data_IF_377868121766
#
_entry.id   IF_377868121766
#
_cell.length_a   1.000
_cell.length_b   1.000
_cell.length_c   1.000
_cell.angle_alpha   90.00
_cell.angle_beta   90.00
_cell.angle_gamma   90.00
#
_symmetry.space_group_name_H-M   'P 1'
#
loop_
_entity.id
_entity.type
_entity.pdbx_description
1 polymer ?
#
# COMPACT_ATOMS: atom_id res chain seq x y z
N UNK A 1 -9.14 24.73 5.96
CA UNK A 1 -9.81 24.62 7.10
C UNK A 1 -8.44 24.93 7.92
N UNK A 2 -8.27 25.82 9.10
CA UNK A 2 -7.01 25.61 9.82
C UNK A 2 -6.62 24.23 10.12
N UNK A 3 -5.56 23.80 10.36
CA UNK A 3 -4.91 22.60 10.70
C UNK A 3 -4.86 22.54 12.06
N UNK A 4 -5.97 21.60 12.99
CA UNK A 4 -5.47 21.20 14.40
C UNK A 4 -4.24 20.19 14.46
N UNK A 5 -3.10 20.97 14.90
CA UNK A 5 -1.85 20.12 15.47
C UNK A 5 -2.36 19.91 17.19
N UNK A 6 -3.25 18.43 16.68
CA UNK A 6 -3.50 17.47 18.31
C UNK A 6 -1.87 17.49 18.63
N UNK A 7 -1.96 17.42 20.41
CA UNK A 7 -0.80 16.92 20.77
C UNK A 7 -0.68 15.19 20.21
N UNK A 8 0.80 15.11 19.76
CA UNK A 8 0.73 13.65 19.27
C UNK A 8 0.21 12.55 20.18
N UNK A 9 0.22 12.69 21.85
CA UNK A 9 -0.08 11.84 22.53
C UNK A 9 -1.66 11.60 22.72
N UNK A 10 -2.49 13.03 22.59
CA UNK A 10 -3.75 13.02 22.60
C UNK A 10 -4.54 12.32 21.07
N UNK A 11 -3.63 12.30 20.38
CA UNK A 11 -4.08 11.38 18.56
C UNK A 11 -4.04 10.20 19.45
N UNK A 12 -2.77 9.68 19.95
CA UNK A 12 -2.78 7.98 20.29
C UNK A 12 -3.79 7.30 21.04
N UNK A 13 -4.78 8.55 21.99
CA UNK A 13 -5.29 7.95 22.63
C UNK A 13 -6.56 8.17 22.10
N UNK A 14 -6.79 9.47 21.12
CA UNK A 14 -8.09 9.40 20.68
C UNK A 14 -8.15 8.01 19.60
N UNK A 15 -7.33 7.81 18.77
CA UNK A 15 -7.08 6.73 17.67
C UNK A 15 -7.62 5.54 18.54
N UNK A 16 -7.16 5.10 19.68
CA UNK A 16 -6.99 3.74 20.45
C UNK A 16 -8.47 3.62 21.11
N UNK A 17 -9.06 5.38 21.56
CA UNK A 17 -10.44 5.24 22.30
C UNK A 17 -11.34 4.63 21.15
N UNK A 18 -11.49 5.23 19.36
CA UNK A 18 -12.18 5.50 18.63
C UNK A 18 -11.95 4.10 18.00
N UNK A 19 -10.82 2.91 18.18
CA UNK A 19 -11.03 1.79 17.81
C UNK A 19 -11.73 0.70 18.81
N UNK A 20 -11.27 1.26 20.15
CA UNK A 20 -12.46 0.11 21.20
C UNK A 20 -13.74 0.75 21.03
N UNK A 21 -14.53 1.96 20.78
CA UNK A 21 -15.43 2.20 20.83
C UNK A 21 -16.31 1.65 19.59
N UNK A 22 -15.41 1.53 18.43
CA UNK A 22 -15.99 0.76 17.40
C UNK A 22 -15.96 -1.14 17.14
N UNK A 23 -14.79 -1.70 18.19
CA UNK A 23 -14.62 -2.54 18.29
C UNK A 23 -15.90 -3.30 18.91
N UNK A 24 -16.24 -2.61 20.18
CA UNK A 24 -17.43 -3.12 20.90
C UNK A 24 -18.87 -3.23 20.26
N UNK A 25 -19.14 -2.49 19.15
CA UNK A 25 -19.79 -2.32 17.95
C UNK A 25 -20.33 -3.72 17.68
N UNK A 26 -18.86 -5.31 17.63
CA UNK A 26 -18.86 -6.06 16.48
C UNK A 26 -19.50 -7.51 17.50
N UNK A 27 -20.17 -8.33 16.78
CA UNK A 27 -20.60 -9.39 17.51
C UNK A 27 -19.42 -10.40 17.49
N UNK A 28 -19.13 -10.37 18.38
CA UNK A 28 -17.95 -11.40 19.23
C UNK A 28 -17.66 -12.51 19.73
N UNK A 29 -19.03 -12.78 19.21
CA UNK A 29 -19.72 -14.76 19.31
C UNK A 29 -19.27 -14.99 17.27
N UNK A 30 -19.14 -13.89 16.55
CA UNK A 30 -18.97 -14.73 14.95
C UNK A 30 -17.15 -14.05 15.14
N UNK A 31 -16.35 -14.85 14.63
CA UNK A 31 -15.07 -14.33 13.83
C UNK A 31 -14.80 -12.80 13.54
N UNK A 32 -14.14 -11.55 13.40
CA UNK A 32 -13.73 -10.15 13.40
C UNK A 32 -12.95 -10.98 11.81
N UNK A 33 -13.65 -10.05 10.29
CA UNK A 33 -12.28 -9.98 9.59
C UNK A 33 -12.03 -9.55 9.22
N UNK A 34 -10.25 -9.31 9.24
CA UNK A 34 -9.43 -8.63 8.85
C UNK A 34 -9.14 -7.94 7.39
N UNK A 35 -9.08 -7.49 6.70
CA UNK A 35 -8.52 -7.54 5.42
C UNK A 35 -7.36 -5.72 5.22
N UNK A 36 -6.59 -6.42 4.56
CA UNK A 36 -5.68 -5.71 4.13
C UNK A 36 -5.18 -5.60 3.38
N UNK A 37 -3.92 -4.26 2.76
CA UNK A 37 -3.49 -4.83 1.41
C UNK A 37 -2.36 -5.59 2.00
N UNK A 38 -1.82 -5.32 0.57
CA UNK A 38 -0.76 -6.46 -0.15
C UNK A 38 0.63 -6.38 -0.23
N UNK A 39 1.10 -5.06 0.64
CA UNK A 39 2.49 -4.40 0.53
C UNK A 39 2.47 -4.36 2.12
N UNK A 40 3.85 -3.88 2.19
CA UNK A 40 4.29 -3.87 3.99
C UNK A 40 4.10 -3.13 4.71
N UNK A 41 2.93 -1.93 4.43
CA UNK A 41 2.15 -0.93 4.91
C UNK A 41 1.14 -1.82 5.36
N UNK A 42 0.15 -2.35 4.38
CA UNK A 42 -0.98 -3.03 4.63
C UNK A 42 -0.77 -4.23 5.66
N UNK A 43 0.01 -5.64 5.06
CA UNK A 43 0.53 -6.70 5.67
C UNK A 43 0.92 -6.31 7.47
N UNK A 44 2.04 -5.32 6.98
CA UNK A 44 2.39 -5.09 8.56
C UNK A 44 1.36 -4.37 9.75
N UNK A 45 0.16 -4.13 9.06
CA UNK A 45 -1.18 -3.38 9.75
C UNK A 45 -1.70 -4.84 10.23
N UNK A 46 -2.25 -5.22 9.46
CA UNK A 46 -3.12 -6.48 9.29
C UNK A 46 -2.56 -7.63 10.12
N UNK A 47 -1.05 -7.93 10.18
CA UNK A 47 -0.77 -8.74 11.46
C UNK A 47 -0.59 -8.12 12.77
N UNK A 48 -0.15 -6.82 12.68
CA UNK A 48 -0.44 -6.17 14.13
C UNK A 48 -1.69 -5.96 14.94
N UNK A 49 -3.20 -5.93 14.01
CA UNK A 49 -4.14 -6.15 14.41
C UNK A 49 -4.76 -7.30 15.11
N UNK A 50 -3.98 -8.55 13.80
CA UNK A 50 -4.44 -9.86 14.07
C UNK A 50 -3.68 -10.77 15.66
N UNK A 51 -2.55 -10.22 15.65
CA UNK A 51 -2.10 -10.08 17.26
C UNK A 51 -2.64 -10.01 18.34
N UNK A 52 -2.65 -8.42 18.35
CA UNK A 52 -3.64 -7.53 19.16
C UNK A 52 -4.88 -8.54 19.77
N UNK A 53 -5.93 -8.85 18.40
CA UNK A 53 -7.10 -9.06 19.21
C UNK A 53 -6.59 -10.88 19.62
N UNK A 54 -5.61 -12.08 19.12
CA UNK A 54 -5.60 -12.94 19.44
C UNK A 54 -4.82 -12.78 21.14
N UNK A 55 -3.97 -11.50 21.28
CA UNK A 55 -3.50 -11.46 22.43
C UNK A 55 -5.08 -11.12 23.58
N UNK A 56 -5.79 -10.50 22.75
CA UNK A 56 -7.08 -10.61 23.47
C UNK A 56 -8.30 -11.24 23.70
N UNK A 57 -7.88 -12.49 22.80
CA UNK A 57 -8.62 -13.76 22.60
C UNK A 57 -10.14 -13.68 22.26
N UNK A 58 -9.49 -12.82 20.97
CA UNK A 58 -11.05 -12.33 19.83
C UNK A 58 -10.67 -13.26 18.71
N UNK A 59 -11.59 -13.99 18.42
CA UNK A 59 -11.46 -14.75 17.22
C UNK A 59 -12.02 -14.30 15.87
N UNK A 60 -10.47 -13.99 15.26
CA UNK A 60 -10.44 -13.47 13.78
C UNK A 60 -9.87 -14.19 12.86
N UNK A 61 -10.47 -13.71 11.50
CA UNK A 61 -9.86 -14.34 10.26
C UNK A 61 -8.93 -13.07 9.35
N UNK A 62 -8.38 -13.47 8.67
CA UNK A 62 -7.64 -12.58 8.09
C UNK A 62 -7.88 -13.34 6.72
N UNK A 63 -7.61 -11.60 5.67
CA UNK A 63 -7.95 -11.76 3.67
C UNK A 63 -7.07 -10.62 3.38
N UNK A 64 -6.20 -11.02 2.51
CA UNK A 64 -5.16 -10.38 1.98
C UNK A 64 -5.65 -9.99 1.09
N UNK A 65 -6.20 -8.25 0.13
CA UNK A 65 -6.89 -8.35 -1.29
C UNK A 65 -5.25 -8.14 -1.99
N UNK A 66 -5.30 -9.40 -3.02
CA UNK A 66 -3.98 -9.26 -3.80
C UNK A 66 -4.41 -7.91 -5.36
N UNK A 67 -3.74 -8.47 -6.20
CA UNK A 67 -2.83 -7.89 -7.21
C UNK A 67 -4.68 -7.80 -8.11
N UNK A 68 -4.94 -6.72 -8.22
CA UNK A 68 -6.64 -6.41 -9.11
C UNK A 68 -7.84 -6.54 -7.95
N UNK A 69 -7.39 -7.04 -6.86
CA UNK A 69 -8.66 -7.48 -5.73
C UNK A 69 -9.16 -5.63 -5.63
N UNK A 70 -10.43 -5.33 -5.21
CA UNK A 70 -10.91 -4.12 -4.31
C UNK A 70 -12.01 -4.39 -3.69
N UNK A 71 -11.99 -3.59 -2.44
CA UNK A 71 -12.49 -4.17 -1.13
C UNK A 71 -14.01 -3.46 -1.62
N UNK A 72 -14.10 -2.37 -2.82
CA UNK A 72 -15.72 -1.86 -2.31
C UNK A 72 -16.09 -2.85 -4.12
N UNK A 73 -15.48 -3.88 -4.34
CA UNK A 73 -16.80 -4.50 -5.47
C UNK A 73 -17.35 -5.35 -5.02
N UNK A 74 -18.35 -5.73 -5.57
CA UNK A 74 -19.56 -6.48 -5.51
C UNK A 74 -19.17 -7.57 -4.98
N UNK A 75 -18.25 -9.10 -6.22
CA UNK A 75 -17.81 -10.03 -5.70
C UNK A 75 -17.01 -9.96 -4.39
N UNK A 76 -16.70 -8.89 -3.57
CA UNK A 76 -15.89 -9.02 -2.17
C UNK A 76 -16.83 -8.87 -1.32
N UNK A 77 -18.32 -8.01 -1.49
CA UNK A 77 -19.07 -7.80 -0.36
C UNK A 77 -19.77 -9.44 -0.51
N UNK A 78 -20.02 -9.93 -1.28
CA UNK A 78 -20.84 -11.40 -1.60
C UNK A 78 -19.94 -12.75 -0.90
N UNK A 79 -18.04 -12.49 -0.97
CA UNK A 79 -17.76 -13.04 -0.03
C UNK A 79 -17.49 -12.48 1.73
N UNK A 80 -17.68 -11.68 1.76
CA UNK A 80 -17.76 -11.19 3.46
C UNK A 80 -19.13 -11.77 3.92
N UNK A 81 -20.19 -11.71 3.04
CA UNK A 81 -21.76 -11.81 3.27
C UNK A 81 -21.71 -13.64 3.99
N UNK A 82 -21.06 -14.01 2.69
CA UNK A 82 -20.56 -15.74 3.00
C UNK A 82 -19.84 -16.36 3.76
N UNK A 83 -19.07 -15.29 4.44
CA UNK A 83 -17.91 -15.46 5.82
C UNK A 83 -18.62 -15.11 7.11
N UNK A 84 -19.72 -14.42 6.84
CA UNK A 84 -20.77 -14.07 7.57
C UNK A 84 -19.71 -13.43 9.24
N UNK A 85 -18.90 -12.39 9.04
CA UNK A 85 -18.15 -12.01 10.20
C UNK A 85 -18.89 -11.17 11.25
N UNK A 86 -18.57 -10.98 12.53
CA UNK A 86 -19.50 -10.13 13.85
C UNK A 86 -18.98 -8.51 13.30
N UNK A 87 -17.97 -8.30 12.40
CA UNK A 87 -17.29 -7.41 11.90
C UNK A 87 -16.29 -7.27 11.54
N UNK A 88 -16.09 -6.00 10.57
CA UNK A 88 -14.97 -5.87 9.52
C UNK A 88 -13.89 -4.96 9.81
N UNK A 89 -13.13 -4.98 9.51
CA UNK A 89 -11.65 -4.41 9.21
C UNK A 89 -10.80 -4.48 8.28
N UNK A 90 -10.80 -3.34 7.60
CA UNK A 90 -10.16 -2.68 6.37
C UNK A 90 -9.06 -1.82 6.73
N UNK A 91 -7.92 -2.60 6.32
CA UNK A 91 -6.68 -1.68 6.48
C UNK A 91 -5.86 -1.26 4.88
N UNK A 92 -5.23 -0.21 5.13
CA UNK A 92 -4.63 0.20 3.75
C UNK A 92 -5.13 0.44 2.02
N UNK A 93 -6.57 0.17 2.24
CA UNK A 93 -6.87 0.11 0.84
C UNK A 93 -7.92 1.38 0.62
N UNK A 94 -7.72 2.19 1.10
CA UNK A 94 -8.54 3.71 0.98
C UNK A 94 -9.62 3.90 1.83
N UNK A 95 -10.50 5.14 1.85
CA UNK A 95 -12.27 5.36 2.63
C UNK A 95 -12.88 5.81 1.59
N UNK A 96 -13.91 5.19 1.66
CA UNK A 96 -14.81 5.65 0.77
C UNK A 96 -16.43 6.20 1.66
N UNK A 97 -17.41 6.50 0.76
CA UNK A 97 -18.76 7.10 0.98
C UNK A 97 -19.67 6.03 1.79
N UNK A 98 -19.57 4.81 0.48
CA UNK A 98 -20.06 3.66 0.64
C UNK A 98 -19.54 2.44 1.55
N UNK A 99 -20.28 1.92 2.21
CA UNK A 99 -19.71 0.78 2.84
C UNK A 99 -19.27 -0.77 2.03
N UNK A 100 -17.76 -0.98 2.65
CA UNK A 100 -17.78 -2.50 1.93
C UNK A 100 -18.68 -3.25 1.94
N UNK A 101 -19.25 -3.53 3.37
CA UNK A 101 -20.27 -4.88 2.77
C UNK A 101 -21.57 -4.26 3.63
N UNK A 102 -22.65 -3.92 3.25
CA UNK A 102 -23.71 -3.95 3.73
C UNK A 102 -24.52 -4.54 4.88
N UNK A 103 -24.69 -3.45 5.86
CA UNK A 103 -24.92 -4.21 7.19
C UNK A 103 -24.47 -5.21 7.86
N UNK A 104 -22.62 -5.04 7.92
CA UNK A 104 -21.50 -5.44 8.38
C UNK A 104 -21.00 -3.94 8.78
N UNK A 105 -20.65 -4.60 10.66
CA UNK A 105 -20.21 -3.10 11.18
C UNK A 105 -18.87 -2.89 10.70
N UNK A 106 -18.36 -1.75 10.44
CA UNK A 106 -17.02 -1.92 9.40
C UNK A 106 -15.89 -0.42 10.26
N UNK A 107 -14.45 -1.14 10.48
CA UNK A 107 -13.88 -0.08 10.97
C UNK A 107 -12.80 -0.43 9.14
N UNK A 108 -12.64 1.07 9.24
CA UNK A 108 -11.51 1.59 8.52
C UNK A 108 -10.06 2.08 8.98
N UNK A 109 -9.34 1.26 8.60
CA UNK A 109 -7.86 1.96 8.98
C UNK A 109 -6.99 2.76 8.03
N UNK A 110 -6.61 3.53 7.77
CA UNK A 110 -6.20 3.90 6.29
C UNK A 110 -5.60 5.64 6.62
N UNK A 111 -4.37 5.78 5.36
CA UNK A 111 -4.13 7.30 5.18
C UNK A 111 -4.41 7.70 4.31
N UNK A 112 -4.70 7.03 3.19
CA UNK A 112 -4.87 7.35 1.99
C UNK A 112 -5.61 8.80 1.86
N UNK A 113 -5.96 9.38 0.89
CA UNK A 113 -7.04 10.67 1.00
C UNK A 113 -8.18 10.01 0.55
N UNK A 114 -9.25 9.88 1.16
CA UNK A 114 -10.24 9.53 0.79
C UNK A 114 -11.06 10.47 -0.07
N UNK A 115 -11.93 9.42 -0.96
CA UNK A 115 -12.94 9.81 -1.88
C UNK A 115 -14.02 9.78 -1.40
N UNK A 116 -14.84 9.38 -0.22
CA UNK A 116 -16.05 9.74 0.72
C UNK A 116 -16.00 9.78 1.97
N UNK A 117 -17.36 10.19 2.25
CA UNK A 117 -17.45 10.24 3.80
C UNK A 117 -18.21 8.88 4.20
N UNK A 118 -17.77 8.09 4.95
CA UNK A 118 -18.64 6.64 5.37
C UNK A 118 -19.21 7.14 6.55
N UNK A 119 -20.87 6.24 6.01
CA UNK A 119 -21.65 6.66 7.28
C UNK A 119 -21.94 5.73 7.87
N UNK A 120 -23.40 5.50 8.41
CA UNK A 120 -24.26 4.18 8.87
C UNK A 120 -23.27 3.86 10.13
N UNK A 121 -22.91 2.35 9.92
CA UNK A 121 -21.62 1.29 10.82
C UNK A 121 -20.52 1.54 10.60
N UNK A 122 -19.96 2.33 9.76
CA UNK A 122 -18.44 2.55 9.26
C UNK A 122 -17.75 3.79 10.23
N UNK A 123 -17.02 2.79 11.18
CA UNK A 123 -15.98 4.43 11.67
C UNK A 123 -14.26 4.42 10.57
N UNK A 124 -14.46 5.54 10.59
CA UNK A 124 -12.89 5.71 9.91
C UNK A 124 -12.21 6.25 11.00
N UNK A 125 -11.15 5.60 10.56
CA UNK A 125 -9.38 5.50 11.27
C UNK A 125 -8.16 6.17 10.29
N UNK A 126 -8.54 7.65 9.90
CA UNK A 126 -7.53 7.86 8.81
C UNK A 126 -6.14 9.18 9.74
N UNK A 127 -5.59 8.83 8.74
CA UNK A 127 -4.35 9.30 9.13
C UNK A 127 -4.20 10.44 8.25
N UNK A 128 -5.04 10.58 7.40
CA UNK A 128 -4.61 11.83 6.01
C UNK A 128 -5.12 13.36 6.92
N UNK A 129 -4.09 13.99 6.49
CA UNK A 129 -4.51 15.54 6.37
C UNK A 129 -3.78 15.66 8.01
N UNK A 130 -3.05 14.71 8.40
CA UNK A 130 -2.24 14.84 9.74
C UNK A 130 -1.12 14.99 9.39
N UNK A 131 0.11 15.88 10.03
CA UNK A 131 1.34 16.28 10.12
C UNK A 131 1.71 16.00 11.11
N UNK A 132 2.70 15.08 10.99
CA UNK A 132 2.97 14.11 9.79
C UNK A 132 2.18 12.97 9.81
N UNK A 133 1.92 12.61 8.40
CA UNK A 133 0.78 11.89 8.15
C UNK A 133 1.40 10.44 8.72
N UNK A 134 0.48 9.48 9.62
CA UNK A 134 0.94 8.32 9.71
C UNK A 134 0.35 7.23 8.94
N UNK A 135 1.34 5.98 8.92
CA UNK A 135 0.62 4.98 7.64
C UNK A 135 -0.26 4.29 8.63
N UNK A 136 -0.84 3.46 7.67
CA UNK A 136 -2.14 2.48 8.42
C UNK A 136 -1.49 1.54 9.09
N UNK A 137 0.21 1.03 9.14
CA UNK A 137 0.58 -0.34 10.22
C UNK A 137 0.59 1.01 11.80
N UNK A 138 1.24 2.09 11.18
CA UNK A 138 1.24 2.91 12.82
C UNK A 138 0.09 2.83 13.25
N UNK A 139 -1.47 3.46 12.69
CA UNK A 139 -2.40 3.97 13.09
C UNK A 139 -2.67 2.60 13.36
N UNK A 140 -2.41 0.93 12.82
CA UNK A 140 -2.90 -0.14 13.54
C UNK A 140 -2.37 -0.74 14.92
N UNK A 141 -1.51 0.21 15.17
CA UNK A 141 -0.37 -0.26 16.29
C UNK A 141 -0.71 1.11 16.90
N UNK A 142 -1.15 2.00 17.47
CA UNK A 142 -1.71 2.81 18.18
C UNK A 142 -2.99 2.31 18.50
N UNK A 143 -4.14 1.32 17.77
CA UNK A 143 -5.16 0.65 17.57
C UNK A 143 -5.29 -0.82 18.69
N UNK A 144 -4.10 -0.93 18.27
CA UNK A 144 -3.69 -2.83 19.65
C UNK A 144 -3.46 -2.30 20.62
N UNK A 145 -2.80 -1.01 21.09
CA UNK A 145 -2.51 -0.45 22.34
C UNK A 145 -3.50 -0.39 23.29
N UNK A 146 -4.79 -0.27 22.33
CA UNK A 146 -6.10 -0.18 23.24
C UNK A 146 -6.66 -1.18 23.45
N UNK A 147 -6.08 -2.42 23.01
CA UNK A 147 -6.37 -3.93 23.66
C UNK A 147 -5.33 -4.53 24.42
N UNK A 148 -3.94 -3.69 24.27
CA UNK A 148 -3.67 -4.35 25.75
C UNK A 148 -1.68 -3.98 25.38
N UNK A 149 -0.60 -4.52 26.01
CA UNK A 149 0.86 -3.89 25.53
C UNK A 149 0.82 -4.64 24.32
N UNK A 150 1.56 -3.64 22.80
CA UNK A 150 1.60 -3.78 21.77
C UNK A 150 2.76 -3.42 21.57
N UNK A 151 4.25 -3.09 23.04
CA UNK A 151 5.35 -2.76 22.32
C UNK A 151 6.41 -3.49 21.88
N UNK A 152 6.11 -4.70 21.80
CA UNK A 152 6.65 -6.22 21.10
C UNK A 152 6.66 -5.96 19.56
N UNK A 153 5.31 -5.52 18.87
CA UNK A 153 5.39 -5.16 17.31
C UNK A 153 5.41 -4.06 17.17
N UNK A 154 5.89 -2.88 18.07
CA UNK A 154 6.65 -1.77 16.98
C UNK A 154 7.18 -1.96 15.93
N UNK A 155 7.93 -3.00 15.91
CA UNK A 155 8.86 -3.07 14.61
C UNK A 155 7.98 -3.36 13.36
N UNK A 156 6.39 -3.97 13.70
CA UNK A 156 5.36 -3.77 12.13
C UNK A 156 5.12 -2.44 12.67
N UNK A 157 5.11 -1.59 13.06
CA UNK A 157 4.62 -0.33 13.01
C UNK A 157 5.68 0.72 11.68
N UNK A 158 6.76 0.79 12.44
CA UNK A 158 8.08 0.78 11.45
C UNK A 158 8.42 0.16 10.12
N UNK A 159 7.80 -1.19 10.05
CA UNK A 159 7.83 -1.31 8.82
C UNK A 159 6.46 -0.67 7.58
N UNK A 160 5.51 -0.49 8.03
CA UNK A 160 4.92 0.61 7.26
C UNK A 160 5.39 1.74 6.90
N UNK A 161 5.97 2.18 7.86
CA UNK A 161 6.75 3.81 8.06
C UNK A 161 7.93 3.64 7.26
N UNK A 162 8.44 2.75 6.80
CA UNK A 162 10.00 2.56 6.06
C UNK A 162 9.22 2.43 4.93
N UNK A 163 8.26 1.03 4.59
CA UNK A 163 7.63 1.30 3.39
C UNK A 163 6.98 2.36 2.34
N UNK A 164 6.62 2.95 3.27
CA UNK A 164 5.68 4.41 2.81
C UNK A 164 6.81 5.56 2.60
N UNK A 165 7.62 5.35 2.91
CA UNK A 165 9.05 6.34 2.74
C UNK A 165 8.69 7.51 3.89
N UNK A 166 7.95 7.32 5.17
CA UNK A 166 8.22 8.22 5.87
C UNK A 166 9.26 8.96 6.18
N UNK A 167 9.01 10.51 6.65
CA UNK A 167 10.77 10.72 7.02
C UNK A 167 11.24 10.26 8.28
N UNK A 168 12.63 10.24 8.44
CA UNK A 168 13.08 9.50 9.27
C UNK A 168 12.72 9.99 11.06
N UNK A 169 12.58 11.30 10.97
CA UNK A 169 12.05 12.17 12.20
C UNK A 169 10.93 12.30 12.13
N UNK A 170 9.78 11.82 11.56
CA UNK A 170 8.66 12.08 11.43
C UNK A 170 7.57 12.19 12.46
N UNK A 171 8.08 10.54 13.39
CA UNK A 171 7.41 9.65 14.55
C UNK A 171 8.80 8.96 15.53
N UNK A 172 8.41 9.25 16.69
CA UNK A 172 9.13 9.15 18.08
C UNK A 172 8.90 7.39 17.71
N UNK A 173 8.20 6.91 17.47
CA UNK A 173 8.13 5.18 17.01
C UNK A 173 8.96 5.23 16.19
N UNK A 174 9.47 5.20 15.19
CA UNK A 174 10.55 5.21 13.92
C UNK A 174 11.59 5.33 14.62
N UNK A 175 12.06 6.33 15.61
CA UNK A 175 13.36 6.11 16.27
C UNK A 175 13.16 4.79 17.25
N UNK A 176 12.46 4.63 17.89
CA UNK A 176 12.15 3.68 19.21
C UNK A 176 12.07 2.41 18.39
N UNK A 177 11.58 2.00 17.28
CA UNK A 177 12.04 0.92 16.43
C UNK A 177 13.40 0.82 15.90
N UNK A 178 13.94 1.74 15.43
CA UNK A 178 15.80 2.04 15.01
C UNK A 178 16.45 1.21 16.15
N UNK A 179 16.37 2.30 17.54
CA UNK A 179 17.50 2.18 18.31
C UNK A 179 16.90 0.34 18.89
N UNK A 180 15.84 0.04 18.85
CA UNK A 180 15.56 -1.49 19.04
C UNK A 180 16.38 -2.65 18.63
N UNK A 181 15.93 -2.83 17.55
CA UNK A 181 15.94 -3.43 16.32
C UNK A 181 17.20 -3.53 15.29
N UNK A 182 17.58 -1.90 15.05
CA UNK A 182 18.71 -1.65 14.34
C UNK A 182 17.81 -1.01 12.92
N UNK A 183 18.31 0.09 12.32
CA UNK A 183 18.40 0.76 11.28
C UNK A 183 18.35 -0.01 9.50
N UNK A 184 19.40 -1.03 9.78
CA UNK A 184 19.73 -1.68 8.45
C UNK A 184 18.91 -2.84 8.73
N UNK A 185 18.68 -3.82 9.78
CA UNK A 185 17.98 -4.42 10.14
C UNK A 185 16.55 -4.08 9.28
N UNK A 186 15.38 -3.33 10.18
CA UNK A 186 14.42 -2.76 9.92
C UNK A 186 13.90 -2.59 8.25
N UNK A 187 15.31 -1.78 7.27
CA UNK A 187 15.29 -1.67 6.35
C UNK A 187 15.36 -2.82 5.30
N UNK A 188 15.81 -3.67 5.73
CA UNK A 188 16.34 -5.42 4.82
C UNK A 188 15.21 -6.32 4.62
N UNK A 189 14.57 -6.03 6.05
CA UNK A 189 13.31 -6.72 6.38
C UNK A 189 11.87 -6.39 5.23
N UNK A 190 11.66 -5.08 5.46
CA UNK A 190 10.83 -4.04 4.27
C UNK A 190 10.81 -4.34 3.49
N UNK A 191 12.84 -4.47 2.81
CA UNK A 191 12.88 -5.02 1.60
C UNK A 191 12.14 -6.40 0.98
N UNK A 192 12.52 -7.12 2.34
CA UNK A 192 11.91 -8.13 1.96
C UNK A 192 10.56 -8.84 1.83
N UNK A 193 10.03 -8.25 2.92
CA UNK A 193 8.22 -7.72 2.74
C UNK A 193 7.66 -7.79 1.57
N UNK A 194 8.24 -6.34 0.87
CA UNK A 194 7.53 -5.79 0.06
C UNK A 194 7.88 -6.86 -1.37
N UNK A 195 8.79 -7.84 -1.11
CA UNK A 195 9.48 -8.56 -2.58
C UNK A 195 8.01 -8.88 -3.17
N UNK A 196 7.67 -9.91 -2.24
CA UNK A 196 6.65 -10.88 -2.92
C UNK A 196 5.25 -10.24 -4.00
N UNK A 197 4.73 -9.32 -3.45
CA UNK A 197 4.03 -7.99 -4.16
C UNK A 197 4.36 -7.59 -5.27
N UNK A 198 5.27 -7.73 -5.66
CA UNK A 198 5.71 -7.27 -6.73
C UNK A 198 6.43 -7.98 -7.74
N UNK A 199 6.57 -9.42 -7.44
CA UNK A 199 6.90 -10.81 -8.24
C UNK A 199 5.59 -11.15 -8.85
N UNK A 200 6.01 -11.81 -10.38
CA UNK A 200 4.78 -12.27 -11.05
C UNK A 200 3.47 -12.52 -10.24
N UNK A 201 3.87 -13.30 -9.38
CA UNK A 201 2.69 -14.32 -8.67
C UNK A 201 1.85 -13.20 -7.72
N UNK A 202 2.91 -12.28 -7.75
CA UNK A 202 2.01 -11.21 -6.55
C UNK A 202 1.29 -11.80 -5.02
N UNK A 203 1.65 -13.21 -4.79
CA UNK A 203 1.37 -13.60 -3.62
C UNK A 203 2.37 -13.04 -2.18
N UNK A 204 1.30 -12.41 -1.34
CA UNK A 204 1.89 -11.69 -0.16
C UNK A 204 1.55 -12.95 1.18
N UNK A 205 0.98 -13.89 0.55
CA UNK A 205 0.88 -14.90 1.95
C UNK A 205 2.11 -15.08 2.82
N UNK A 206 2.99 -15.17 1.82
CA UNK A 206 4.57 -16.21 2.91
C UNK A 206 4.67 -14.40 3.86
N UNK A 207 4.87 -13.91 2.98
CA UNK A 207 5.51 -12.11 4.16
C UNK A 207 4.46 -12.38 4.95
N UNK A 208 2.93 -12.37 4.98
CA UNK A 208 1.81 -12.24 5.93
C UNK A 208 2.64 -13.35 6.67
N UNK A 209 2.63 -14.88 6.81
CA UNK A 209 2.48 -16.12 7.41
C UNK A 209 4.03 -15.63 8.75
N UNK A 210 5.01 -14.86 7.41
CA UNK A 210 6.23 -14.92 8.71
C UNK A 210 6.03 -13.50 9.48
N UNK A 211 5.61 -12.82 9.08
CA UNK A 211 5.08 -11.24 10.21
C UNK A 211 4.32 -11.83 11.33
N UNK A 212 3.50 -13.01 10.97
CA UNK A 212 2.54 -13.63 12.29
C UNK A 212 3.44 -14.45 13.32
N UNK A 213 4.85 -15.08 12.57
CA UNK A 213 5.66 -15.44 13.88
C UNK A 213 6.47 -15.21 14.20
N UNK A 214 7.40 -13.85 13.26
CA UNK A 214 8.77 -13.66 13.55
C UNK A 214 8.33 -12.59 14.89
N UNK A 215 9.57 -12.42 15.83
CA UNK A 215 10.03 -11.38 17.11
C UNK A 215 10.31 -10.08 16.55
N UNK A 216 10.76 -10.16 15.66
CA UNK A 216 11.21 -8.84 14.90
C UNK A 216 12.32 -9.09 13.65
N UNK A 217 12.67 -8.16 12.97
CA UNK A 217 13.38 -7.90 11.78
C UNK A 217 14.67 -8.96 11.64
N UNK A 218 15.07 -8.63 12.63
CA UNK A 218 16.27 -10.14 12.41
C UNK A 218 16.02 -11.48 12.07
N UNK A 219 14.66 -11.85 12.90
CA UNK A 219 14.36 -13.19 12.51
C UNK A 219 13.28 -12.99 11.40
N UNK A 220 13.20 -12.17 10.57
CA UNK A 220 12.54 -12.40 8.76
C UNK A 220 13.30 -12.30 8.32
N UNK A 221 15.06 -12.14 8.39
CA UNK A 221 16.06 -12.03 7.58
C UNK A 221 16.70 -13.46 7.89
N UNK A 222 16.53 -14.31 9.24
CA UNK A 222 17.67 -15.22 9.46
C UNK A 222 17.41 -16.64 8.77
N UNK A 223 16.52 -16.60 8.34
CA UNK A 223 16.12 -18.23 7.49
C UNK A 223 15.55 -18.85 8.83
N UNK A 224 15.42 -18.11 9.57
CA UNK A 224 14.60 -19.61 10.58
C UNK A 224 13.49 -20.08 10.20
N UNK A 225 12.77 -19.17 9.35
CA UNK A 225 11.35 -19.58 8.96
C UNK A 225 10.99 -20.16 7.69
N UNK A 226 10.78 -21.42 7.16
CA UNK A 226 10.68 -21.42 5.79
C UNK A 226 10.08 -20.37 4.53
N UNK A 227 9.20 -19.71 4.98
CA UNK A 227 8.62 -18.34 4.44
C UNK A 227 9.72 -17.38 4.05
N UNK A 228 10.73 -17.12 4.87
CA UNK A 228 11.59 -16.30 4.53
C UNK A 228 12.48 -16.95 2.88
N UNK A 229 12.44 -18.16 2.52
CA UNK A 229 13.07 -18.92 1.43
C UNK A 229 12.21 -18.07 0.06
N UNK A 230 10.75 -18.38 0.46
CA UNK A 230 9.55 -17.71 -0.80
C UNK A 230 10.05 -16.14 -1.18
N UNK A 231 10.18 -15.91 0.16
CA UNK A 231 10.80 -13.61 -0.11
C UNK A 231 12.19 -13.61 -0.46
N UNK A 232 13.10 -14.33 -0.34
CA UNK A 232 14.24 -14.59 -1.11
C UNK A 232 14.10 -14.71 -2.64
N UNK A 233 13.45 -15.84 -3.19
CA UNK A 233 12.89 -15.89 -4.52
C UNK A 233 12.44 -14.77 -4.90
N UNK A 234 11.32 -14.44 -4.24
CA UNK A 234 10.40 -13.66 -5.19
C UNK A 234 11.61 -11.98 -5.16
N UNK A 235 12.70 -11.67 -4.44
CA UNK A 235 13.43 -11.06 -4.30
C UNK A 235 14.46 -11.05 -5.30
N UNK A 236 14.87 -12.35 -5.75
CA UNK A 236 16.26 -12.54 -6.68
C UNK A 236 14.69 -12.02 -7.76
N UNK A 237 13.74 -12.48 -8.09
CA UNK A 237 12.84 -12.74 -9.40
C UNK A 237 12.61 -11.23 -9.71
N UNK A 238 12.35 -10.26 -9.17
CA UNK A 238 12.31 -8.92 -8.81
C UNK A 238 13.21 -7.99 -9.58
N UNK A 239 14.72 -8.55 -8.63
CA UNK A 239 16.12 -7.83 -9.09
C UNK A 239 16.34 -8.37 -10.38
N UNK A 240 16.42 -9.41 -10.90
CA UNK A 240 16.11 -9.74 -12.42
C UNK A 240 15.60 -8.99 -13.29
N UNK A 241 13.92 -8.96 -13.11
CA UNK A 241 13.50 -7.99 -13.97
C UNK A 241 13.98 -6.73 -13.45
N UNK A 242 14.49 -6.41 -12.98
CA UNK A 242 14.91 -4.69 -13.04
C UNK A 242 16.01 -4.74 -13.56
N UNK A 243 16.79 -5.17 -13.59
CA UNK A 243 18.37 -5.38 -14.70
C UNK A 243 18.11 -5.39 -15.61
N UNK A 244 16.78 -6.23 -16.47
CA UNK A 244 16.58 -6.55 -17.99
C UNK A 244 16.04 -5.10 -18.05
N UNK A 245 14.74 -4.81 -17.44
CA UNK A 245 14.08 -2.96 -17.40
C UNK A 245 14.67 -1.97 -17.16
N UNK A 246 16.45 -2.21 -16.70
CA UNK A 246 17.15 -1.01 -16.78
C UNK A 246 17.87 -0.96 -17.82
N UNK A 247 17.89 -2.20 -19.10
CA UNK A 247 18.63 -1.70 -20.25
C UNK A 247 18.08 -1.18 -21.05
N UNK A 248 16.64 -1.06 -20.86
CA UNK A 248 15.57 0.01 -21.60
C UNK A 248 16.22 1.69 -21.78
N UNK A 249 17.00 2.28 -22.54
CA UNK A 249 16.76 3.94 -22.43
C UNK A 249 15.78 4.34 -22.59
N UNK A 250 15.82 5.50 -22.13
CA UNK A 250 14.72 6.26 -21.74
C UNK A 250 14.55 7.08 -22.94
N UNK A 251 13.34 7.32 -23.71
CA UNK A 251 13.21 8.41 -25.13
C UNK A 251 12.58 9.36 -24.29
N UNK A 252 13.17 11.00 -25.11
CA UNK A 252 12.87 12.08 -24.63
C UNK A 252 11.70 12.64 -25.68
N UNK A 253 10.66 13.13 -25.36
CA UNK A 253 9.91 14.48 -26.10
C UNK A 253 9.70 15.50 -25.19
N UNK A 254 10.33 16.53 -25.58
CA UNK A 254 10.04 17.64 -24.82
C UNK A 254 10.53 17.74 -23.35
N UNK A 255 9.25 17.60 -22.19
CA UNK A 255 9.52 17.51 -20.75
C UNK A 255 9.51 15.90 -20.21
N UNK A 256 9.10 14.71 -21.16
CA UNK A 256 8.74 13.64 -20.65
C UNK A 256 9.58 12.92 -21.35
N UNK A 257 10.24 12.04 -20.20
CA UNK A 257 11.11 10.78 -20.34
C UNK A 257 10.14 9.75 -20.39
N UNK A 258 9.95 8.88 -21.45
CA UNK A 258 9.66 7.60 -21.36
C UNK A 258 10.10 6.49 -21.46
N UNK A 259 10.05 5.52 -20.75
CA UNK A 259 10.96 3.85 -20.53
C UNK A 259 9.69 3.23 -20.70
N UNK A 260 9.61 2.07 -21.94
CA UNK A 260 8.85 1.86 -22.12
C UNK A 260 9.63 -0.35 -22.11
N UNK A 261 8.57 -1.10 -21.28
CA UNK A 261 9.34 -2.54 -21.34
C UNK A 261 7.74 -3.55 -21.09
N UNK A 262 8.92 -4.65 -20.78
CA UNK A 262 7.33 -5.76 -20.49
C UNK A 262 8.19 -6.52 -19.08
N UNK A 263 7.37 -6.83 -18.62
CA UNK A 263 8.02 -7.60 -17.09
C UNK A 263 6.10 -8.29 -16.48
N UNK A 264 6.60 -9.14 -16.13
CA UNK A 264 5.18 -9.72 -15.12
C UNK A 264 5.18 -9.06 -13.68
N UNK A 265 6.55 -8.60 -13.55
CA UNK A 265 6.74 -8.13 -12.10
C UNK A 265 6.00 -6.46 -12.04
N UNK A 266 5.90 -6.22 -11.06
CA UNK A 266 5.58 -4.59 -10.70
C UNK A 266 6.93 -4.00 -10.25
N UNK A 267 7.52 -3.72 -11.96
CA UNK A 267 8.81 -2.56 -11.10
C UNK A 267 8.75 -1.78 -12.11
N UNK A 268 7.79 -0.92 -12.96
CA UNK A 268 7.43 0.26 -13.12
C UNK A 268 7.65 1.25 -12.34
N UNK A 269 6.84 1.35 -11.14
CA UNK A 269 7.31 2.28 -10.14
C UNK A 269 8.45 2.72 -9.52
N UNK A 270 9.74 1.31 -9.48
CA UNK A 270 11.24 1.25 -9.10
C UNK A 270 11.82 1.89 -10.78
N UNK A 271 11.05 1.43 -11.81
CA UNK A 271 12.16 1.91 -12.73
C UNK A 271 11.68 3.64 -12.62
N UNK A 272 10.58 3.78 -13.02
CA UNK A 272 10.48 5.30 -12.77
C UNK A 272 11.27 6.25 -11.52
N UNK A 273 11.37 5.68 -10.70
CA UNK A 273 12.11 6.09 -8.91
C UNK A 273 13.56 6.16 -9.89
N UNK A 274 13.79 5.27 -10.33
CA UNK A 274 15.47 5.38 -10.49
C UNK A 274 16.59 6.67 -11.45
N UNK A 275 15.10 6.54 -12.35
CA UNK A 275 15.70 7.95 -13.77
C UNK A 275 14.85 9.09 -13.14
N UNK A 276 14.06 9.26 -12.10
CA UNK A 276 13.86 10.40 -11.57
C UNK A 276 14.82 11.05 -11.72
N UNK A 277 16.24 9.98 -10.16
CA UNK A 277 17.34 10.69 -10.08
C UNK A 277 18.17 11.17 -10.94
N UNK A 278 18.10 10.62 -11.87
CA UNK A 278 18.87 10.86 -13.21
C UNK A 278 18.55 11.87 -14.44
N UNK A 279 17.21 12.08 -14.44
CA UNK A 279 16.51 12.90 -15.04
C UNK A 279 15.44 13.85 -14.70
N UNK A 280 16.13 14.85 -13.62
CA UNK A 280 15.47 15.85 -12.35
C UNK A 280 15.18 17.11 -13.30
N UNK A 281 15.01 17.20 -14.23
CA UNK A 281 14.56 18.10 -15.09
C UNK A 281 13.08 17.76 -15.99
N UNK A 282 12.92 16.17 -15.99
CA UNK A 282 11.98 15.77 -16.22
C UNK A 282 10.75 15.34 -16.27
N UNK A 283 9.79 14.60 -16.22
CA UNK A 283 8.96 13.86 -16.06
C UNK A 283 9.01 12.39 -16.59
N UNK A 284 9.00 11.29 -15.74
CA UNK A 284 10.28 10.00 -16.14
C UNK A 284 8.49 9.32 -16.16
N UNK A 285 7.94 8.63 -16.72
CA UNK A 285 6.96 7.74 -17.59
C UNK A 285 7.65 5.94 -17.46
N UNK A 286 7.24 5.44 -16.69
CA UNK A 286 7.69 4.15 -16.72
C UNK A 286 7.00 3.22 -16.88
N UNK A 287 6.51 2.99 -18.39
CA UNK A 287 5.35 1.79 -18.34
C UNK A 287 5.62 0.41 -18.74
N UNK A 288 4.77 -0.82 -18.15
CA UNK A 288 5.06 -1.96 -18.53
C UNK A 288 3.81 -2.57 -18.44
N UNK A 289 3.89 -3.20 -20.15
CA UNK A 289 3.12 -3.66 -20.71
C UNK A 289 2.46 -5.44 -20.77
N UNK A 290 3.98 -5.84 -19.46
CA UNK A 290 3.90 -7.37 -19.28
C UNK A 290 3.01 -7.60 -17.74
N UNK A 291 2.76 -7.04 -17.06
CA UNK A 291 2.05 -6.46 -15.99
C UNK A 291 0.88 -7.31 -15.46
N UNK A 292 0.15 -7.09 -16.42
CA UNK A 292 -1.37 -7.95 -16.57
C UNK A 292 -2.07 -7.67 -18.22
N UNK A 293 -2.54 -8.80 -18.20
CA UNK A 293 -2.88 -9.35 -19.81
C UNK A 293 -4.44 -7.91 -20.25
N UNK A 294 -3.85 -7.32 -21.42
CA UNK A 294 -4.95 -6.13 -21.81
C UNK A 294 -4.69 -4.88 -21.30
N UNK A 295 -3.45 -4.97 -20.36
CA UNK A 295 -3.52 -3.66 -19.94
C UNK A 295 -2.11 -2.73 -20.15
N UNK A 296 -1.18 -1.41 -19.94
CA UNK A 296 -0.75 -0.77 -19.74
C UNK A 296 -0.53 -0.08 -18.56
N UNK A 297 -0.02 -0.78 -17.52
CA UNK A 297 0.28 -0.40 -16.14
C UNK A 297 1.99 1.01 -16.52
N UNK A 298 1.26 2.16 -15.97
CA UNK A 298 2.52 3.02 -15.47
C UNK A 298 2.84 3.73 -14.49
N UNK A 299 3.73 4.43 -14.21
CA UNK A 299 4.11 4.72 -13.27
C UNK A 299 4.98 6.37 -13.86
N UNK A 300 4.90 7.44 -13.12
CA UNK A 300 5.18 8.96 -13.41
C UNK A 300 5.77 9.08 -11.69
N UNK A 301 6.62 9.87 -12.23
CA UNK A 301 7.74 10.35 -11.35
C UNK A 301 8.47 11.79 -11.59
N UNK A 302 8.63 12.97 -11.01
CA UNK A 302 9.00 14.03 -11.12
C UNK A 302 9.55 14.56 -9.89
N UNK A 303 11.69 15.06 -10.34
CA UNK A 303 12.09 15.63 -9.39
C UNK A 303 12.31 17.26 -9.27
N UNK A 304 11.42 17.68 -10.58
CA UNK A 304 11.50 18.84 -10.89
C UNK A 304 9.75 19.79 -10.01
N UNK A 305 9.24 19.22 -9.32
CA UNK A 305 8.11 19.69 -8.48
C UNK A 305 7.28 20.16 -8.81
N UNK A 306 7.15 19.85 -10.12
CA UNK A 306 5.80 19.62 -10.90
C UNK A 306 4.45 19.02 -10.47
N UNK A 307 3.56 19.17 -10.80
CA UNK A 307 2.09 18.57 -10.39
C UNK A 307 1.98 16.99 -11.44
N UNK A 308 2.30 16.62 -10.84
CA UNK A 308 1.74 14.98 -11.65
C UNK A 308 0.68 15.12 -11.96
N UNK A 309 -0.49 14.68 -11.00
CA UNK A 309 -2.03 14.77 -11.16
C UNK A 309 -2.56 15.78 -12.33
N UNK A 310 -1.79 17.06 -12.04
CA UNK A 310 -2.42 18.09 -13.17
C UNK A 310 -1.87 17.51 -14.63
N UNK A 311 -1.09 17.26 -14.67
CA UNK A 311 -0.30 16.77 -15.94
C UNK A 311 -1.21 15.59 -16.25
N UNK A 312 -1.57 14.89 -15.47
CA UNK A 312 -1.84 13.69 -16.11
C UNK A 312 -3.14 14.20 -16.37
N UNK A 313 -4.20 15.10 -15.54
CA UNK A 313 -5.59 15.64 -15.67
C UNK A 313 -5.76 15.98 -17.76
N UNK A 314 -4.54 17.13 -17.44
CA UNK A 314 -4.42 17.31 -18.94
C UNK A 314 -4.66 16.95 -20.01
N UNK A 315 -3.58 15.53 -19.96
CA UNK A 315 -3.25 14.36 -20.79
C UNK A 315 -4.37 12.96 -20.61
N UNK A 316 -4.93 13.23 -20.09
CA UNK A 316 -6.35 12.50 -19.69
C UNK A 316 -6.50 11.59 -21.39
N UNK A 317 -6.65 10.48 -21.63
CA UNK A 317 -6.99 9.66 -23.25
C UNK A 317 -8.45 9.66 -22.76
N UNK A 318 -9.58 9.98 -23.34
CA UNK A 318 -10.74 9.68 -23.60
C UNK A 318 -11.32 7.92 -23.05
N UNK A 319 -12.00 7.43 -22.08
CA UNK A 319 -12.53 5.90 -21.49
C UNK A 319 -11.41 5.82 -20.55
N UNK A 320 -10.16 6.78 -19.90
CA UNK A 320 -9.70 6.00 -19.01
C UNK A 320 -10.46 6.09 -17.89
N UNK A 321 -10.24 4.84 -16.94
CA UNK A 321 -11.24 4.24 -15.75
C UNK A 321 -10.74 5.08 -14.45
N UNK A 322 -11.06 4.55 -13.27
CA UNK A 322 -10.74 5.19 -11.90
C UNK A 322 -9.26 4.72 -11.96
N UNK A 323 -8.53 4.26 -12.40
CA UNK A 323 -7.08 3.59 -12.17
C UNK A 323 -6.28 4.70 -13.24
N UNK A 324 -6.69 5.82 -13.68
CA UNK A 324 -5.75 6.59 -14.22
C UNK A 324 -5.67 8.07 -13.04
N UNK A 325 -4.31 8.50 -13.00
CA UNK A 325 -4.10 9.57 -12.52
C UNK A 325 -4.31 9.86 -10.91
N UNK A 326 -4.40 8.61 -10.06
CA UNK A 326 -4.09 8.47 -8.72
C UNK A 326 -2.53 8.52 -7.91
N UNK A 327 -2.75 9.04 -7.03
CA UNK A 327 -1.33 9.05 -5.88
C UNK A 327 -0.91 10.42 -5.26
N UNK A 328 0.07 10.79 -5.67
CA UNK A 328 0.64 12.04 -5.21
C UNK A 328 0.99 13.14 -6.00
N UNK A 329 1.24 14.69 -5.91
CA UNK A 329 1.47 15.53 -6.61
C UNK A 329 2.75 15.04 -7.63
N UNK A 330 4.00 14.42 -6.93
CA UNK A 330 5.33 14.10 -7.53
C UNK A 330 5.64 12.27 -7.93
N UNK A 331 4.19 11.48 -7.40
CA UNK A 331 4.44 10.02 -7.47
C UNK A 331 3.05 9.21 -7.77
N UNK A 332 2.92 9.35 -8.85
CA UNK A 332 1.21 9.18 -9.02
C UNK A 332 1.68 7.78 -10.50
N UNK A 333 0.44 7.93 -11.35
CA UNK A 333 0.55 6.12 -12.04
C UNK A 333 -0.44 6.14 -12.58
N UNK A 334 -1.23 4.90 -13.51
CA UNK A 334 -2.32 4.39 -13.92
C UNK A 334 -1.74 2.77 -14.30
N UNK A 335 -3.23 2.87 -15.26
CA UNK A 335 -3.75 1.86 -15.63
C UNK A 335 -4.31 2.26 -16.72
N UNK A 336 -3.90 1.68 -18.01
CA UNK A 336 -4.86 1.55 -19.19
C UNK A 336 -4.84 0.76 -20.33
N UNK A 337 -6.11 1.01 -21.04
CA UNK A 337 -6.01 -0.22 -21.89
C UNK A 337 -5.25 0.28 -23.33
N UNK A 338 -4.98 -0.72 -24.00
CA UNK A 338 -4.04 -0.27 -25.29
C UNK A 338 -4.54 0.65 -26.31
N UNK A 339 -5.62 0.80 -26.67
CA UNK A 339 -6.27 1.63 -27.37
C UNK A 339 -6.65 3.14 -26.57
N UNK A 340 -6.05 3.39 -25.19
CA UNK A 340 -6.16 4.46 -24.37
C UNK A 340 -4.93 4.80 -24.40
N UNK A 341 -3.96 3.80 -24.47
CA UNK A 341 -2.60 3.78 -24.13
C UNK A 341 -1.93 4.31 -25.35
N UNK A 342 -2.35 3.92 -26.41
CA UNK A 342 -1.24 4.55 -28.14
C UNK A 342 -2.36 6.08 -28.64
N UNK A 343 -3.47 6.30 -27.40
CA UNK A 343 -3.78 7.73 -27.44
C UNK A 343 -3.44 8.99 -26.45
N UNK A 344 -2.73 8.31 -25.13
CA UNK A 344 -1.72 9.18 -24.77
C UNK A 344 -0.49 8.97 -25.03
N UNK A 345 -0.04 8.24 -25.44
CA UNK A 345 1.35 8.10 -26.12
C UNK A 345 1.49 9.33 -27.00
N UNK A 346 0.61 9.31 -28.21
CA UNK A 346 0.62 10.11 -29.62
C UNK A 346 0.26 11.48 -28.84
N UNK A 347 -0.52 11.77 -27.84
CA UNK A 347 -0.34 12.86 -27.06
C UNK A 347 0.66 13.36 -26.76
N UNK A 348 1.62 12.75 -26.07
CA UNK A 348 2.48 13.14 -25.19
C UNK A 348 3.97 13.17 -26.32
N UNK A 349 3.60 12.65 -27.77
CA UNK A 349 4.05 13.56 -28.91
C UNK A 349 5.39 11.46 -28.85
N UNK A 350 4.35 10.64 -28.89
CA UNK A 350 5.89 9.40 -28.74
C UNK A 350 4.91 8.23 -29.43
N UNK A 351 4.48 8.68 -30.91
CA UNK A 351 3.74 7.81 -31.69
C UNK A 351 4.25 6.39 -31.74
N UNK A 352 5.95 6.23 -31.50
CA UNK A 352 6.55 4.70 -31.61
C UNK A 352 6.28 3.85 -30.52
N UNK A 353 5.75 4.51 -29.73
CA UNK A 353 5.85 3.55 -28.41
C UNK A 353 3.96 3.58 -28.33
N UNK A 354 3.33 3.03 -29.30
CA UNK A 354 1.92 2.44 -29.18
C UNK A 354 1.96 0.64 -28.81
N UNK A 355 0.79 0.08 -28.41
CA UNK A 355 1.48 -1.53 -28.30
C UNK A 355 -0.09 -1.76 -29.56
N UNK A 356 0.10 -3.24 -29.66
CA UNK A 356 -1.16 -3.79 -30.51
C UNK A 356 -2.57 -3.60 -29.46
N UNK A 357 -3.38 -3.66 -30.62
CA UNK A 357 -4.66 -3.14 -29.36
C UNK A 357 -4.89 -4.78 -29.00
#
# INVERSE_FOLDING_TARGET
MPRVLLDPTDLRQAVGAAFAAALDRFDRTRPILIVGHFDADGIAAVATLARALGAARIDHAIRILGKGENPWDAAFADEVRARDPGGLIVTDLGVRGEPVAPGVPTILIDHHVPTGKPGGETTAISGNGLVPEPTSALLAWWCARALGDADAWLWLAATGLIGDMAPEDAFSELATAQARWGKTALRNAVSLINAPRRAAAADASPALALLMKAGGPKEVLSGAHPETQALLDAKAEVNAALAEAKRVPPRVQGDVALIRFASPCQIHPLIAQQWRGRLKDKIVLAANTGYRDGWVHFAARSASGRDLIAFLADHRPAGAGAHYGNGHVQATGGALRPAEWNAFVRDLGFPSEQVPA
#
